data_IF_773321817918
#
_entry.id   IF_773321817918
#
_cell.length_a   1.000
_cell.length_b   1.000
_cell.length_c   1.000
_cell.angle_alpha   90.00
_cell.angle_beta   90.00
_cell.angle_gamma   90.00
#
_symmetry.space_group_name_H-M   'P 1'
#
loop_
_entity.id
_entity.type
_entity.pdbx_description
1 polymer ?
#
# COMPACT_ATOMS: atom_id res chain seq x y z
N UNK A 1 17.69 -13.89 8.43
CA UNK A 1 16.48 -12.87 8.25
C UNK A 1 16.30 -12.67 7.17
N UNK A 2 15.05 -12.79 6.42
CA UNK A 2 14.41 -12.67 5.01
C UNK A 2 14.86 -10.83 5.22
N UNK A 3 15.49 -10.70 4.12
CA UNK A 3 15.52 -9.30 3.40
C UNK A 3 13.83 -9.28 2.95
N UNK A 4 13.29 -7.94 3.44
CA UNK A 4 11.71 -8.22 2.73
C UNK A 4 11.67 -7.69 1.08
N UNK A 5 10.83 -8.18 0.08
CA UNK A 5 10.91 -7.28 -1.02
C UNK A 5 11.14 -6.01 -0.96
N UNK A 6 12.07 -5.34 -1.84
CA UNK A 6 12.50 -3.58 -1.91
C UNK A 6 12.42 -3.48 -3.53
N UNK A 7 11.49 -2.69 -3.67
CA UNK A 7 11.29 -2.50 -5.28
C UNK A 7 11.33 -0.84 -5.29
N UNK A 8 11.92 -0.66 -6.10
CA UNK A 8 11.78 1.25 -6.80
C UNK A 8 11.15 1.93 -7.92
N UNK A 9 10.67 2.69 -8.04
CA UNK A 9 10.53 3.36 -9.61
C UNK A 9 10.51 4.81 -9.58
N UNK A 10 11.34 5.00 -10.42
CA UNK A 10 11.72 6.56 -10.53
C UNK A 10 10.77 7.48 -11.09
N UNK A 11 10.26 8.40 -11.81
CA UNK A 11 9.11 9.80 -11.99
C UNK A 11 10.34 10.81 -12.29
N UNK A 12 10.55 10.95 -13.81
CA UNK A 12 11.31 11.98 -14.37
C UNK A 12 10.79 13.36 -14.53
N UNK A 13 9.23 13.34 -14.44
CA UNK A 13 7.92 14.35 -14.24
C UNK A 13 7.91 15.16 -13.07
N UNK A 14 8.00 14.29 -11.99
CA UNK A 14 7.72 15.35 -10.61
C UNK A 14 9.10 14.60 -9.88
N UNK A 15 9.84 13.94 -10.05
CA UNK A 15 11.30 13.68 -9.43
C UNK A 15 11.33 13.03 -8.11
N UNK A 16 9.98 12.11 -7.93
CA UNK A 16 9.51 11.28 -6.97
C UNK A 16 9.90 9.66 -7.14
N UNK A 17 9.92 9.04 -6.42
CA UNK A 17 10.11 7.27 -6.45
C UNK A 17 9.31 6.99 -5.63
N UNK A 18 8.59 5.76 -6.46
CA UNK A 18 7.47 4.81 -5.62
C UNK A 18 8.32 3.52 -5.06
N UNK A 19 8.06 3.52 -3.79
CA UNK A 19 8.78 2.17 -3.48
C UNK A 19 7.82 1.07 -2.85
N UNK A 20 7.77 0.10 -3.04
CA UNK A 20 7.22 -1.12 -2.37
C UNK A 20 8.15 -1.38 -1.62
N UNK A 21 8.34 -1.57 0.16
CA UNK A 21 9.28 -1.93 0.63
C UNK A 21 7.48 -3.37 1.67
N UNK A 22 8.37 -4.29 1.82
CA UNK A 22 7.80 -5.29 2.71
C UNK A 22 8.48 -5.43 4.28
N UNK A 23 7.93 -4.50 5.21
CA UNK A 23 8.22 -4.58 6.33
C UNK A 23 7.38 -5.26 7.59
N UNK A 24 7.80 -6.48 8.23
CA UNK A 24 7.02 -6.83 9.24
C UNK A 24 5.57 -7.84 8.32
N UNK A 25 6.07 -8.43 7.53
CA UNK A 25 5.45 -8.99 6.76
C UNK A 25 3.57 -8.45 6.32
N UNK A 26 4.11 -6.76 5.76
CA UNK A 26 3.08 -6.05 5.42
C UNK A 26 3.84 -5.42 3.98
N UNK A 27 3.75 -5.15 2.93
CA UNK A 27 3.87 -5.12 1.82
C UNK A 27 3.39 -3.92 1.70
N UNK A 28 4.35 -2.45 1.63
CA UNK A 28 3.64 -1.18 1.64
C UNK A 28 3.80 -0.02 0.61
N UNK A 29 3.60 0.64 -0.20
CA UNK A 29 3.63 1.02 -1.33
C UNK A 29 4.05 2.91 -0.80
N UNK A 30 4.94 3.50 -1.03
CA UNK A 30 5.26 4.96 -0.73
C UNK A 30 5.53 5.54 -2.00
N UNK A 31 5.10 6.77 -1.73
CA UNK A 31 5.23 7.62 -2.93
C UNK A 31 6.10 8.91 -1.59
N UNK A 32 7.13 9.01 -2.28
CA UNK A 32 8.24 10.06 -2.22
C UNK A 32 8.08 11.41 -2.29
N UNK A 33 8.46 12.78 -1.30
CA UNK A 33 9.04 14.18 -1.91
C UNK A 33 9.61 13.84 -3.20
N UNK A 34 9.70 15.04 -4.06
CA UNK A 34 10.10 15.29 -4.96
C UNK A 34 11.73 15.55 -4.67
N UNK A 35 12.70 14.70 -5.49
CA UNK A 35 14.16 14.87 -5.07
C UNK A 35 14.38 14.12 -4.16
N UNK A 36 13.94 13.35 -3.22
CA UNK A 36 14.42 12.55 -2.37
C UNK A 36 13.87 11.48 -2.60
N UNK A 37 14.24 10.97 -1.29
CA UNK A 37 13.88 9.08 -0.78
C UNK A 37 12.94 8.88 0.34
N UNK A 38 12.69 10.03 1.04
CA UNK A 38 11.78 10.40 2.02
C UNK A 38 10.45 10.06 1.54
N UNK A 39 9.10 8.95 2.25
CA UNK A 39 7.95 8.95 2.26
C UNK A 39 7.11 10.41 2.38
N UNK A 40 6.09 10.40 1.54
CA UNK A 40 5.31 11.35 1.88
C UNK A 40 4.00 10.80 2.26
N UNK A 41 3.74 10.31 1.18
CA UNK A 41 2.27 8.98 1.10
C UNK A 41 2.43 7.65 1.10
N UNK A 42 1.67 6.78 2.00
CA UNK A 42 1.89 5.31 2.22
C UNK A 42 0.31 5.01 1.78
N UNK A 43 0.46 3.44 1.54
CA UNK A 43 -0.79 2.76 1.57
C UNK A 43 -0.02 1.41 1.69
N UNK A 44 -1.08 0.85 2.71
CA UNK A 44 -0.95 -0.83 2.78
C UNK A 44 -1.40 -1.34 1.95
N UNK A 45 -0.56 -2.01 0.74
CA UNK A 45 -0.95 -2.89 -0.85
C UNK A 45 -1.71 -4.39 -0.08
N UNK A 46 -0.55 -5.04 1.26
CA UNK A 46 -1.25 -6.28 1.17
C UNK A 46 -0.32 -6.78 2.62
N UNK A 47 -0.56 -8.52 3.01
CA UNK A 47 -0.60 -8.42 4.34
C UNK A 47 0.36 -10.06 3.80
N UNK A 48 1.15 -10.27 4.50
CA UNK A 48 1.67 -12.02 4.51
C UNK A 48 0.97 -12.80 5.57
N UNK A 49 0.02 -12.64 6.51
CA UNK A 49 -0.04 -13.40 7.66
C UNK A 49 -1.94 -13.02 7.54
N UNK A 50 -2.51 -13.90 8.04
CA UNK A 50 -3.66 -14.30 8.65
C UNK A 50 -4.52 -13.21 9.02
N UNK A 51 -5.29 -11.85 8.47
CA UNK A 51 -5.86 -11.27 9.58
C UNK A 51 -6.94 -11.82 11.05
N UNK A 52 -6.05 -11.06 11.98
CA UNK A 52 -6.46 -11.14 13.44
C UNK A 52 -7.70 -11.20 13.47
N UNK A 53 -8.44 -11.63 14.79
CA UNK A 53 -9.74 -11.54 15.06
C UNK A 53 -9.46 -10.31 15.90
N UNK A 54 -10.95 -9.38 16.06
CA UNK A 54 -11.40 -8.41 16.06
C UNK A 54 -10.71 -7.79 18.24
N UNK A 55 -11.12 -9.60 18.51
CA UNK A 55 -11.13 -9.27 19.91
C UNK A 55 -9.22 -9.41 20.35
N UNK A 56 -8.51 -10.43 19.52
CA UNK A 56 -7.01 -10.46 19.60
C UNK A 56 -6.69 -9.12 18.92
N UNK A 57 -7.24 -8.36 18.14
CA UNK A 57 -6.57 -6.96 17.94
C UNK A 57 -6.85 -6.04 18.70
N UNK A 58 -7.95 -6.07 19.80
CA UNK A 58 -8.34 -5.05 20.50
C UNK A 58 -7.43 -5.70 21.72
N UNK A 59 -7.06 -6.35 22.10
CA UNK A 59 -5.77 -6.93 23.24
C UNK A 59 -4.73 -6.54 22.86
N UNK A 60 -3.88 -6.52 20.95
CA UNK A 60 -2.73 -6.32 20.92
C UNK A 60 -2.39 -4.56 20.83
N UNK A 61 -3.68 -4.14 20.89
CA UNK A 61 -3.54 -2.30 20.49
C UNK A 61 -4.07 -1.73 21.88
N UNK A 62 -4.25 -2.88 22.96
CA UNK A 62 -4.12 -2.13 24.45
C UNK A 62 -2.63 -2.23 24.86
N UNK A 63 -2.14 -3.34 24.43
CA UNK A 63 -0.90 -3.84 25.00
C UNK A 63 0.51 -2.92 24.23
N UNK A 64 0.09 -1.67 23.57
CA UNK A 64 0.88 -1.45 22.49
C UNK A 64 1.56 -1.96 21.35
N UNK A 65 1.39 -2.87 21.27
CA UNK A 65 1.48 -3.64 19.33
C UNK A 65 1.41 -3.12 18.24
N UNK A 66 2.12 -2.98 17.29
CA UNK A 66 1.84 -2.19 15.98
C UNK A 66 0.40 -3.11 15.38
N UNK A 67 -0.32 -1.95 15.01
CA UNK A 67 -1.71 -1.99 14.39
C UNK A 67 -1.63 -3.18 13.36
N UNK A 68 -2.31 -4.33 13.24
CA UNK A 68 -1.87 -5.78 12.47
C UNK A 68 -3.71 -4.80 11.41
N UNK A 69 -3.76 -5.82 10.24
CA UNK A 69 -5.88 -5.93 9.77
C UNK A 69 -6.11 -6.75 10.69
N UNK A 70 -6.86 -6.44 11.11
CA UNK A 70 -8.33 -7.71 11.35
C UNK A 70 -9.01 -8.03 10.93
N UNK A 71 -9.91 -9.43 10.82
CA UNK A 71 -10.84 -10.03 9.87
C UNK A 71 -11.76 -8.67 9.09
N UNK A 72 -12.49 -8.16 10.22
CA UNK A 72 -13.30 -6.61 10.19
C UNK A 72 -13.15 -5.28 8.92
N UNK A 73 -11.48 -5.30 8.89
CA UNK A 73 -10.99 -4.48 7.99
C UNK A 73 -10.50 -5.03 6.78
N UNK A 74 -9.66 -6.26 7.17
CA UNK A 74 -8.92 -7.30 5.63
C UNK A 74 -9.88 -7.46 5.17
N UNK A 75 -9.66 -7.39 3.49
CA UNK A 75 -10.45 -7.62 2.28
C UNK A 75 -10.08 -9.12 2.23
N UNK A 76 -10.81 -10.08 1.33
CA UNK A 76 -10.79 -11.47 1.03
C UNK A 76 -9.09 -11.54 -0.02
N UNK A 77 -8.96 -10.18 -0.80
CA UNK A 77 -7.51 -10.23 -1.42
C UNK A 77 -6.41 -9.16 -0.81
N UNK A 78 -6.77 -9.19 0.53
CA UNK A 78 -5.49 -8.53 1.53
C UNK A 78 -4.12 -9.68 1.47
N UNK A 79 -4.58 -10.87 1.36
CA UNK A 79 -3.22 -11.80 1.58
C UNK A 79 -2.70 -11.89 0.26
N UNK A 80 -1.40 -12.05 0.29
CA UNK A 80 -0.52 -12.29 -0.56
C UNK A 80 0.34 -13.29 0.21
N UNK A 81 0.57 -14.42 0.14
CA UNK A 81 1.16 -15.27 1.05
C UNK A 81 2.89 -15.22 0.10
N UNK A 82 2.81 -15.39 -1.10
CA UNK A 82 4.36 -15.76 -1.47
C UNK A 82 4.11 -14.23 -2.42
N UNK A 83 5.68 -13.55 -2.58
CA UNK A 83 5.67 -12.72 -3.56
C UNK A 83 7.06 -12.62 -3.92
N UNK A 84 6.81 -12.35 -5.53
CA UNK A 84 8.57 -12.34 -6.12
C UNK A 84 8.33 -11.24 -6.76
N UNK A 85 9.22 -10.35 -7.50
CA UNK A 85 9.71 -8.87 -7.86
C UNK A 85 9.22 -8.91 -9.23
N UNK A 86 8.97 -9.98 -9.79
CA UNK A 86 8.30 -9.90 -11.60
C UNK A 86 6.48 -10.08 -10.87
N UNK A 87 6.60 -10.34 -9.96
CA UNK A 87 4.88 -9.95 -10.21
C UNK A 87 4.28 -8.81 -9.81
N UNK A 88 5.27 -7.77 -9.35
CA UNK A 88 4.92 -6.50 -9.02
C UNK A 88 4.87 -5.43 -10.00
N UNK A 89 4.45 -3.88 -10.59
CA UNK A 89 5.00 -3.02 -11.37
C UNK A 89 4.48 -1.97 -10.77
N UNK A 90 5.04 -1.02 -11.36
CA UNK A 90 4.59 0.53 -10.96
C UNK A 90 3.65 1.37 -12.11
N UNK A 91 2.21 1.85 -11.75
CA UNK A 91 1.70 2.61 -12.51
C UNK A 91 1.45 3.99 -12.26
N UNK A 92 2.02 5.07 -12.99
CA UNK A 92 2.33 6.47 -12.57
C UNK A 92 1.58 6.98 -12.85
N UNK A 93 0.62 8.19 -12.22
CA UNK A 93 -0.13 8.96 -13.18
C UNK A 93 0.86 9.98 -14.38
N UNK A 94 0.06 10.93 -15.19
CA UNK A 94 0.63 11.30 -16.22
C UNK A 94 2.09 12.37 -15.38
N UNK A 95 1.49 12.60 -14.68
CA UNK A 95 1.91 14.33 -13.98
C UNK A 95 3.05 13.90 -12.54
N UNK A 96 3.23 12.43 -13.09
CA UNK A 96 3.73 11.56 -11.50
C UNK A 96 3.28 11.67 -10.10
N UNK A 97 2.74 12.35 -10.03
CA UNK A 97 1.96 12.51 -8.57
C UNK A 97 1.41 11.82 -8.15
N UNK A 98 0.97 10.72 -8.66
CA UNK A 98 0.34 9.33 -8.23
C UNK A 98 0.66 8.32 -8.42
N UNK A 99 0.60 7.04 -7.85
CA UNK A 99 1.36 5.71 -8.40
C UNK A 99 0.87 4.88 -7.97
N UNK A 100 0.12 3.66 -8.42
CA UNK A 100 -0.16 2.20 -8.05
C UNK A 100 0.79 1.51 -8.78
N UNK A 101 0.54 0.58 -7.19
CA UNK A 101 1.12 -0.51 -7.25
C UNK A 101 0.61 -2.00 -7.91
N UNK A 102 0.64 -2.18 -9.06
CA UNK A 102 -0.10 -3.29 -9.74
C UNK A 102 0.75 -4.83 -9.11
N UNK A 103 -0.08 -5.41 -8.63
CA UNK A 103 0.42 -7.43 -8.07
C UNK A 103 -0.32 -8.22 -9.79
N UNK A 104 0.24 -8.57 -10.31
CA UNK A 104 0.11 -9.68 -11.54
C UNK A 104 -1.17 -8.79 -12.38
N UNK A 105 -0.56 -7.93 -12.74
CA UNK A 105 -1.11 -7.22 -13.68
C UNK A 105 -2.48 -6.17 -12.98
N UNK A 106 -2.87 -6.73 -12.35
CA UNK A 106 -4.26 -5.58 -11.28
C UNK A 106 -3.31 -4.79 -10.52
N UNK A 107 -4.15 -3.79 -10.70
CA UNK A 107 -3.55 -2.63 -9.20
C UNK A 107 -4.67 -3.46 -8.11
N UNK A 108 -3.45 -2.92 -7.08
CA UNK A 108 -3.89 -3.59 -5.51
C UNK A 108 -3.80 -2.01 -4.64
N UNK A 109 -3.26 -1.05 -4.72
CA UNK A 109 -3.38 0.08 -3.89
C UNK A 109 -2.52 0.95 -4.52
N UNK A 110 -3.02 2.39 -4.52
CA UNK A 110 -2.69 3.36 -5.05
C UNK A 110 -2.49 4.85 -3.67
N UNK A 111 -1.52 5.68 -4.05
CA UNK A 111 -1.16 6.62 -3.29
C UNK A 111 -1.32 7.95 -4.47
N UNK A 112 -1.66 9.56 -4.14
CA UNK A 112 -1.69 10.23 -4.60
C UNK A 112 -1.20 11.87 -4.00
N UNK A 113 -0.30 12.21 -4.01
CA UNK A 113 -0.32 13.32 -3.36
C UNK A 113 -0.86 14.19 -2.56
N UNK A 114 -1.65 14.46 -3.37
CA UNK A 114 -3.50 15.63 -2.66
C UNK A 114 -4.33 14.90 -2.09
N UNK A 115 -3.76 13.52 -1.52
CA UNK A 115 -5.13 12.57 -1.04
C UNK A 115 -4.19 11.96 0.12
N UNK A 116 -4.96 12.68 1.35
CA UNK A 116 -4.15 12.19 3.06
C UNK A 116 -3.68 10.80 3.13
N UNK A 117 -4.16 9.65 2.25
CA UNK A 117 -4.02 8.39 3.15
C UNK A 117 -4.24 7.80 1.54
N UNK A 118 -3.48 6.61 1.53
CA UNK A 118 -3.67 5.86 0.57
C UNK A 118 -4.30 5.15 0.46
N UNK A 119 -4.98 4.52 -0.47
CA UNK A 119 -6.08 3.85 -0.98
C UNK A 119 -5.63 2.11 -1.45
N UNK A 120 -6.51 1.43 -0.75
CA UNK A 120 -6.02 -0.20 -0.66
C UNK A 120 -7.20 -1.07 -0.95
N UNK A 121 -6.97 -2.29 -1.91
CA UNK A 121 -7.63 -3.09 -2.31
C UNK A 121 -7.58 -4.12 -0.70
N UNK A 122 -6.76 -3.76 -0.06
CA UNK A 122 -6.69 -4.78 1.17
C UNK A 122 -7.40 -4.37 2.30
N UNK A 123 -8.34 -3.17 2.19
CA UNK A 123 -9.44 -3.13 3.16
C UNK A 123 -10.70 -3.03 2.68
N UNK A 124 -11.50 -3.53 3.61
CA UNK A 124 -12.75 -3.53 3.35
C UNK A 124 -13.59 -1.58 3.15
N UNK A 125 -12.88 -0.78 4.13
CA UNK A 125 -13.59 0.14 4.98
C UNK A 125 -12.27 1.13 5.53
N UNK A 126 -12.87 2.32 5.38
CA UNK A 126 -11.68 3.80 5.79
C UNK A 126 -11.10 3.35 7.01
N UNK A 127 -10.22 3.93 7.24
CA UNK A 127 -9.43 3.53 8.07
C UNK A 127 -8.45 5.03 8.57
N UNK A 128 -8.17 5.22 9.91
CA UNK A 128 -6.85 6.22 10.32
C UNK A 128 -5.79 6.31 9.53
N UNK A 129 -5.40 5.50 9.04
CA UNK A 129 -4.06 5.09 8.47
C UNK A 129 -4.32 4.75 6.56
N UNK A 130 -5.66 4.56 6.01
CA UNK A 130 -5.76 3.83 4.82
C UNK A 130 -7.12 3.99 4.38
N UNK A 131 -7.13 4.42 3.05
CA UNK A 131 -8.47 4.75 2.31
C UNK A 131 -8.79 2.89 1.73
N UNK A 132 -10.14 2.88 2.06
CA UNK A 132 -10.90 1.78 1.08
C UNK A 132 -10.29 2.15 -0.51
N UNK A 133 -10.38 0.69 -1.40
CA UNK A 133 -10.46 1.12 -2.85
C UNK A 133 -11.18 2.03 -3.95
N UNK A 134 -11.15 3.24 -4.22
CA UNK A 134 -11.76 3.96 -4.64
C UNK A 134 -11.70 3.92 -5.97
N UNK A 135 -12.80 3.32 -7.16
CA UNK A 135 -12.15 3.37 -8.37
C UNK A 135 -12.57 4.94 -9.54
N UNK A 136 -13.29 5.31 -8.92
CA UNK A 136 -13.75 6.47 -9.83
C UNK A 136 -12.33 7.36 -9.55
N UNK A 137 -12.05 7.34 -8.52
CA UNK A 137 -10.33 8.29 -8.15
C UNK A 137 -9.64 7.81 -8.71
N UNK A 138 -9.71 6.25 -8.84
CA UNK A 138 -8.15 5.41 -9.35
C UNK A 138 -7.72 5.79 -10.85
N UNK A 139 -9.92 5.75 -11.50
CA UNK A 139 -9.41 6.11 -13.14
C UNK A 139 -9.57 7.67 -13.84
N UNK A 140 -9.84 8.52 -12.56
CA UNK A 140 -9.42 10.15 -12.53
C UNK A 140 -7.80 10.23 -12.74
N UNK A 141 -6.75 9.74 -11.94
CA UNK A 141 -5.23 9.69 -11.95
C UNK A 141 -4.86 9.52 -12.86
N UNK A 142 -5.26 7.92 -13.84
CA UNK A 142 -4.93 7.04 -14.18
C UNK A 142 -5.07 6.91 -15.60
N UNK A 143 -6.30 6.87 -16.19
CA UNK A 143 -7.21 6.86 -17.33
C UNK A 143 -7.10 8.66 -18.00
#
# INVERSE_FOLDING_TARGET
MSEGLFLSSYNKVSDRYAILDEFDQSGVLYLTKPETQKPERDAVAYIQYAPVSEDAWKQKMRAGEPPQLHEGLASEVAVIAKTAEQDFSFLWSADGNSVALLYKNAPIAFVSQNEKYGFSKAVVSDSPIVSMWDTDKFNELFE
#
